data_IF_268474163611
#
_entry.id   IF_268474163611
#
_cell.length_a   1.000
_cell.length_b   1.000
_cell.length_c   1.000
_cell.angle_alpha   90.00
_cell.angle_beta   90.00
_cell.angle_gamma   90.00
#
_symmetry.space_group_name_H-M   'P 1'
#
loop_
_entity.id
_entity.type
_entity.pdbx_description
1 polymer ?
#
# COMPACT_ATOMS: atom_id res chain seq x y z
N UNK A 1 -6.52 19.35 -5.95
CA UNK A 1 -5.70 19.29 -5.40
C UNK A 1 -4.09 19.56 -6.17
N UNK A 2 -3.46 20.49 -5.59
CA UNK A 2 -2.13 21.36 -6.32
C UNK A 2 -1.12 20.07 -6.83
N UNK A 3 -1.62 19.50 -7.76
CA UNK A 3 -0.24 18.44 -8.07
C UNK A 3 1.06 19.14 -8.18
N UNK A 4 1.54 20.09 -8.30
CA UNK A 4 2.60 20.49 -8.63
C UNK A 4 3.80 20.33 -7.32
N UNK A 5 2.76 20.44 -6.09
CA UNK A 5 3.57 20.12 -4.97
C UNK A 5 2.79 19.43 -3.94
N UNK A 6 4.77 18.21 -3.74
CA UNK A 6 4.61 16.98 -3.28
C UNK A 6 4.22 16.98 -1.57
N UNK A 7 3.39 16.34 -1.22
CA UNK A 7 2.87 16.55 0.21
C UNK A 7 4.50 15.77 1.20
N UNK A 8 4.63 16.67 2.40
CA UNK A 8 5.87 16.42 3.00
C UNK A 8 5.41 14.56 3.68
N UNK A 9 6.86 14.13 3.65
CA UNK A 9 7.31 13.00 4.18
C UNK A 9 5.74 12.63 5.68
N UNK A 10 6.04 13.76 6.73
CA UNK A 10 5.65 13.98 7.59
C UNK A 10 3.95 13.70 7.50
N UNK A 11 2.95 14.68 6.87
CA UNK A 11 2.30 15.20 6.53
C UNK A 11 1.62 13.94 5.89
N UNK A 12 2.22 13.34 4.73
CA UNK A 12 2.11 11.76 4.34
C UNK A 12 2.24 11.20 5.54
N UNK A 13 3.04 10.85 6.69
CA UNK A 13 3.15 9.70 7.62
C UNK A 13 1.55 10.28 8.29
N UNK A 14 0.99 10.92 8.19
CA UNK A 14 0.11 11.20 9.58
C UNK A 14 -1.10 10.54 8.69
N UNK A 15 -1.05 10.62 7.75
CA UNK A 15 -2.28 10.04 6.58
C UNK A 15 -2.21 8.43 6.78
N UNK A 16 -0.93 7.61 6.67
CA UNK A 16 -0.78 6.26 7.12
C UNK A 16 -0.62 5.85 8.46
N UNK A 17 -0.73 6.84 9.25
CA UNK A 17 -0.91 6.48 10.88
C UNK A 17 -2.73 6.36 10.80
N UNK A 18 -2.78 7.40 10.36
CA UNK A 18 -4.67 7.37 10.36
C UNK A 18 -5.25 6.08 9.65
N UNK A 19 -4.47 5.92 8.37
CA UNK A 19 -5.02 4.54 7.58
C UNK A 19 -4.88 3.25 8.46
N UNK A 20 -3.82 3.50 8.96
CA UNK A 20 -3.45 1.95 9.93
C UNK A 20 -4.42 2.20 11.05
N UNK A 21 -4.76 3.00 11.49
CA UNK A 21 -5.92 2.71 12.50
C UNK A 21 -7.18 2.72 12.05
N UNK A 22 -7.99 2.81 10.89
CA UNK A 22 -9.18 2.46 10.32
C UNK A 22 -8.55 1.05 9.41
N UNK A 23 -7.98 0.32 9.19
CA UNK A 23 -7.48 -0.82 8.93
C UNK A 23 -7.97 -2.16 9.93
N UNK A 24 -8.37 -3.50 9.64
CA UNK A 24 -8.53 -4.56 10.33
C UNK A 24 -7.39 -4.96 11.30
N UNK A 25 -7.38 -4.34 12.72
CA UNK A 25 -6.49 -4.34 13.49
C UNK A 25 -5.30 -5.88 13.29
N UNK A 26 -6.47 -6.93 13.02
CA UNK A 26 -5.67 -8.10 13.16
C UNK A 26 -4.35 -8.16 12.35
N UNK A 27 -4.47 -7.53 10.87
CA UNK A 27 -3.79 -7.28 9.96
C UNK A 27 -2.30 -6.76 9.95
N UNK A 28 -2.64 -4.94 10.97
CA UNK A 28 -1.88 -4.39 11.16
C UNK A 28 -1.03 -5.11 12.52
N UNK A 29 -1.48 -5.58 13.56
CA UNK A 29 -1.03 -5.83 14.70
C UNK A 29 -0.41 -7.54 14.42
N UNK A 30 -0.11 -7.83 13.16
CA UNK A 30 0.10 -9.18 12.78
C UNK A 30 1.37 -8.76 12.01
N UNK A 31 1.73 -7.63 11.54
CA UNK A 31 2.92 -7.45 10.80
C UNK A 31 4.08 -7.38 11.88
N UNK A 32 5.12 -8.31 10.95
CA UNK A 32 6.59 -8.54 11.78
C UNK A 32 7.65 -8.48 10.94
N UNK A 33 8.40 -7.40 11.57
CA UNK A 33 9.82 -7.40 10.50
C UNK A 33 9.47 -6.46 9.38
N UNK A 34 8.33 -5.79 8.97
CA UNK A 34 8.13 -5.03 7.94
C UNK A 34 8.44 -3.15 7.94
N UNK A 35 9.20 -2.85 6.86
CA UNK A 35 9.40 -1.58 6.59
C UNK A 35 8.21 -1.16 5.94
N UNK A 36 7.74 0.33 6.78
CA UNK A 36 6.79 1.26 5.26
C UNK A 36 7.85 2.43 5.40
N UNK A 37 7.96 2.51 4.05
CA UNK A 37 8.42 3.72 3.42
C UNK A 37 8.19 4.40 2.18
N UNK A 38 8.24 5.58 2.00
CA UNK A 38 7.80 6.41 1.12
C UNK A 38 8.79 7.13 0.41
N UNK A 39 8.50 7.21 -1.06
CA UNK A 39 8.90 7.32 -2.32
C UNK A 39 8.59 8.70 -3.35
N UNK A 40 8.46 9.44 -3.93
CA UNK A 40 7.88 10.30 -4.60
C UNK A 40 7.49 9.68 -6.05
N UNK A 41 8.46 9.08 -6.50
CA UNK A 41 7.94 8.25 -7.66
C UNK A 41 9.04 6.89 -7.82
N UNK A 42 8.47 5.69 -7.96
CA UNK A 42 8.79 4.31 -8.41
C UNK A 42 9.97 4.61 -9.02
N UNK A 43 11.21 4.10 -8.99
CA UNK A 43 12.59 4.21 -9.80
C UNK A 43 11.96 3.24 -11.15
N UNK A 44 12.94 2.84 -11.77
CA UNK A 44 13.10 2.00 -12.74
C UNK A 44 13.52 0.44 -12.42
N UNK A 45 13.77 0.18 -11.47
CA UNK A 45 14.24 -1.07 -10.88
C UNK A 45 12.89 -1.96 -10.46
N UNK A 46 12.02 -0.74 -9.70
CA UNK A 46 10.76 -0.80 -8.99
C UNK A 46 9.21 -1.21 -9.74
N UNK A 47 9.57 -0.01 -10.85
CA UNK A 47 8.36 -0.41 -12.48
C UNK A 47 8.52 -1.55 -13.17
N UNK A 48 9.33 -2.26 -13.01
CA UNK A 48 10.31 -3.17 -13.81
C UNK A 48 9.51 -4.53 -12.98
N UNK A 49 9.81 -4.35 -11.99
CA UNK A 49 9.52 -5.29 -10.63
C UNK A 49 7.97 -5.93 -10.98
N UNK A 50 7.10 -4.89 -10.78
CA UNK A 50 5.85 -5.10 -10.81
C UNK A 50 4.95 -5.28 -12.16
N UNK A 51 6.02 -5.08 -13.12
CA UNK A 51 5.41 -5.45 -14.25
C UNK A 51 4.34 -4.70 -14.59
N UNK A 52 4.80 -3.39 -14.43
CA UNK A 52 3.78 -2.59 -14.68
C UNK A 52 3.83 -2.50 -16.58
N UNK A 53 2.71 -2.03 -16.92
CA UNK A 53 2.35 -1.38 -18.29
C UNK A 53 2.83 -0.48 -18.51
N UNK A 54 3.36 0.31 -19.85
CA UNK A 54 3.70 1.36 -19.82
C UNK A 54 2.42 2.91 -19.42
N UNK A 55 1.97 4.01 -19.14
CA UNK A 55 1.51 4.81 -19.10
C UNK A 55 0.60 4.46 -17.79
N UNK A 56 0.61 3.13 -17.30
CA UNK A 56 0.01 2.78 -15.89
C UNK A 56 0.97 3.76 -14.29
N UNK A 57 0.44 3.87 -13.64
CA UNK A 57 0.75 4.37 -11.98
C UNK A 57 1.12 3.32 -11.19
N UNK A 58 2.18 3.05 -10.85
CA UNK A 58 2.48 2.59 -9.23
C UNK A 58 2.11 3.24 -8.00
N UNK A 59 0.78 2.84 -7.49
CA UNK A 59 1.06 4.06 -6.11
C UNK A 59 1.63 3.03 -4.58
N UNK A 60 2.12 1.77 -4.73
CA UNK A 60 2.61 0.91 -3.80
C UNK A 60 3.37 -0.35 -4.17
N UNK A 61 4.32 -0.73 -3.81
CA UNK A 61 5.19 -1.91 -4.09
C UNK A 61 5.80 -2.61 -2.51
N UNK A 62 5.34 -3.87 -2.22
CA UNK A 62 5.26 -4.90 -1.95
C UNK A 62 6.41 -5.19 -1.77
N UNK A 63 7.72 -5.31 -1.20
CA UNK A 63 9.21 -6.52 -1.62
C UNK A 63 9.24 -7.26 -0.44
N UNK A 64 9.27 -8.81 -0.73
CA UNK A 64 9.83 -9.57 0.40
C UNK A 64 9.40 -10.70 -0.08
N UNK A 65 9.11 -11.46 0.96
CA UNK A 65 8.95 -12.76 1.35
C UNK A 65 7.16 -13.11 1.33
N UNK A 66 6.36 -13.22 0.69
CA UNK A 66 4.60 -13.12 1.56
C UNK A 66 5.11 -14.44 2.84
N UNK A 67 4.15 -14.03 3.87
CA UNK A 67 4.19 -15.52 4.67
C UNK A 67 4.05 -16.66 4.21
N UNK A 68 2.49 -16.90 3.54
CA UNK A 68 2.05 -17.99 2.71
C UNK A 68 3.46 -18.96 1.84
N UNK A 69 4.74 -18.05 1.55
CA UNK A 69 5.70 -18.38 0.84
C UNK A 69 6.78 -19.08 1.52
N UNK A 70 7.02 -18.54 3.09
CA UNK A 70 8.03 -19.02 3.82
C UNK A 70 7.67 -20.64 4.11
N UNK A 71 9.15 -21.30 3.95
CA UNK A 71 9.41 -22.72 4.54
C UNK A 71 9.72 -22.21 6.29
N UNK A 72 9.27 -23.79 6.97
CA UNK A 72 9.80 -23.58 7.65
C UNK A 72 11.03 -23.50 8.75
N UNK A 73 11.97 -23.13 7.88
CA UNK A 73 13.41 -23.05 8.22
C UNK A 73 13.83 -21.76 7.89
N UNK A 74 12.70 -20.43 7.61
CA UNK A 74 13.28 -19.60 7.59
C UNK A 74 13.32 -18.46 8.39
N UNK A 75 14.67 -17.91 8.54
CA UNK A 75 15.05 -17.39 10.48
C UNK A 75 15.40 -16.15 9.66
N UNK A 76 15.23 -15.21 8.64
CA UNK A 76 15.60 -14.61 7.97
C UNK A 76 15.60 -13.26 8.20
N UNK A 77 16.62 -12.23 8.40
CA UNK A 77 16.77 -10.98 9.24
C UNK A 77 16.52 -9.74 8.49
N UNK A 78 16.35 -9.54 7.30
CA UNK A 78 16.24 -8.02 6.51
C UNK A 78 14.98 -8.11 6.51
N UNK A 79 13.92 -6.60 6.79
CA UNK A 79 12.54 -6.41 6.66
C UNK A 79 12.07 -6.51 5.59
N UNK A 80 10.65 -7.18 5.69
CA UNK A 80 9.96 -7.02 4.55
C UNK A 80 9.43 -5.41 4.12
N UNK A 81 9.28 -4.91 2.66
CA UNK A 81 9.38 -3.53 2.34
C UNK A 81 8.30 -3.22 1.84
N UNK A 82 7.11 -2.19 2.52
CA UNK A 82 5.93 -1.67 1.73
C UNK A 82 6.57 -0.04 1.43
N UNK A 83 6.51 0.10 0.31
CA UNK A 83 6.78 1.37 -0.32
C UNK A 83 5.89 2.17 -0.97
N UNK A 84 5.25 3.47 -0.29
CA UNK A 84 3.85 3.92 -1.01
C UNK A 84 4.68 5.08 -1.81
N UNK A 85 4.03 5.57 -2.90
CA UNK A 85 4.73 6.57 -3.87
C UNK A 85 4.16 7.47 -3.98
N UNK A 86 4.21 8.84 -3.46
CA UNK A 86 3.23 9.83 -3.03
C UNK A 86 2.56 10.66 -3.99
N UNK A 87 3.57 10.69 -5.24
CA UNK A 87 3.05 11.91 -6.50
C UNK A 87 2.16 10.94 -7.00
N UNK A 88 2.26 9.57 -7.43
CA UNK A 88 1.37 8.78 -8.04
C UNK A 88 -0.07 9.01 -7.50
N UNK A 89 0.03 8.67 -5.89
CA UNK A 89 -0.93 8.77 -5.19
C UNK A 89 -1.72 10.17 -5.35
N UNK A 90 -0.97 11.01 -5.65
CA UNK A 90 -1.58 12.35 -5.25
C UNK A 90 -2.28 12.22 -6.48
N UNK A 91 -1.88 11.72 -7.73
CA UNK A 91 -1.90 12.03 -9.03
C UNK A 91 -3.33 11.87 -9.20
N UNK A 92 -3.46 10.56 -8.85
CA UNK A 92 -5.14 10.14 -8.67
C UNK A 92 -6.24 10.29 -7.43
N UNK A 93 -5.57 11.07 -6.82
CA UNK A 93 -6.70 12.13 -6.03
C UNK A 93 -6.99 13.36 -6.06
N UNK A 94 -8.21 13.60 -6.25
CA UNK A 94 -8.52 14.56 -6.40
C UNK A 94 -9.05 15.86 -5.33
N UNK A 95 -8.90 15.75 -4.19
CA UNK A 95 -8.77 16.68 -2.92
C UNK A 95 -8.15 15.53 -1.69
N UNK A 96 -8.38 16.24 -0.45
CA UNK A 96 -7.67 15.52 0.47
C UNK A 96 -8.62 14.45 1.21
N UNK A 97 -9.52 14.38 0.82
CA UNK A 97 -10.60 12.85 1.42
C UNK A 97 -10.09 11.86 0.34
N UNK A 98 -10.11 12.48 -1.02
CA UNK A 98 -9.73 10.90 -1.94
C UNK A 98 -8.40 10.73 -1.69
N UNK A 99 -7.47 11.47 -0.96
CA UNK A 99 -6.07 11.31 -1.04
C UNK A 99 -6.00 10.37 0.22
N UNK A 100 -6.45 10.51 1.12
CA UNK A 100 -6.48 9.76 2.40
C UNK A 100 -6.97 8.30 2.18
N UNK A 101 -8.27 8.31 1.38
CA UNK A 101 -9.10 7.26 0.85
C UNK A 101 -7.90 6.19 -0.28
N UNK A 102 -6.98 7.05 -0.80
CA UNK A 102 -6.21 6.37 -1.66
C UNK A 102 -5.01 5.76 -0.81
N UNK A 103 -4.85 6.38 0.13
CA UNK A 103 -3.53 5.86 0.76
C UNK A 103 -3.92 4.51 1.61
N UNK A 104 -5.02 4.62 2.03
CA UNK A 104 -6.00 3.52 2.79
C UNK A 104 -5.68 2.29 1.84
N UNK A 105 -6.20 2.51 0.91
CA UNK A 105 -6.38 1.45 -0.05
C UNK A 105 -4.79 0.66 -0.41
N UNK A 106 -4.00 1.59 -0.36
CA UNK A 106 -3.02 1.24 -1.41
C UNK A 106 -2.22 0.58 -0.07
N UNK A 107 -1.85 0.96 0.86
CA UNK A 107 -1.65 0.37 2.00
C UNK A 107 -2.05 -1.25 2.28
N UNK A 108 -3.43 -0.75 2.18
CA UNK A 108 -4.13 -2.55 2.62
C UNK A 108 -3.82 -3.42 1.65
N UNK A 109 -3.56 -3.24 0.09
CA UNK A 109 -3.32 -4.07 -0.77
C UNK A 109 -1.96 -4.28 -0.19
N UNK A 110 -1.00 -3.81 -0.26
CA UNK A 110 0.48 -4.15 -0.15
C UNK A 110 0.26 -4.92 0.91
N UNK A 111 -0.08 -4.76 2.03
CA UNK A 111 -0.21 -5.59 3.42
C UNK A 111 -0.88 -6.55 3.27
N UNK A 112 -2.21 -7.05 2.36
CA UNK A 112 -2.15 -8.14 1.45
C UNK A 112 -1.30 -8.90 1.02
N UNK A 113 -0.53 -8.27 -0.06
CA UNK A 113 0.59 -9.28 -0.41
C UNK A 113 1.15 -9.79 0.91
N UNK A 114 1.56 -8.89 1.75
CA UNK A 114 2.15 -9.32 2.69
C UNK A 114 1.81 -10.76 3.70
N UNK A 115 0.89 -10.70 3.25
CA UNK A 115 -0.03 -12.04 4.15
C UNK A 115 -0.22 -12.48 2.98
N UNK A 116 0.04 -12.75 1.60
CA UNK A 116 -0.24 -13.87 0.65
C UNK A 116 -1.60 -13.84 0.59
N UNK A 117 -2.41 -13.25 0.23
CA UNK A 117 -3.57 -12.96 0.24
C UNK A 117 -4.18 -12.77 -1.30
N UNK A 118 -5.00 -13.94 -2.02
CA UNK A 118 -5.00 -13.89 -3.45
C UNK A 118 -6.37 -12.69 -3.68
N UNK A 119 -6.67 -11.84 -5.03
CA UNK A 119 -7.07 -11.37 -5.19
C UNK A 119 -8.42 -11.46 -4.77
N UNK A 120 -9.23 -12.46 -4.80
CA UNK A 120 -10.66 -12.88 -4.26
C UNK A 120 -10.80 -12.46 -3.00
N UNK A 121 -9.11 -12.97 -2.03
CA UNK A 121 -9.22 -12.08 -0.83
C UNK A 121 -9.13 -11.12 -0.56
N UNK A 122 -8.47 -10.47 -1.28
CA UNK A 122 -8.48 -8.97 -1.10
C UNK A 122 -9.48 -8.20 -1.45
N UNK A 123 -10.34 -8.25 -2.36
CA UNK A 123 -11.01 -7.92 -2.95
C UNK A 123 -12.61 -8.07 -1.86
N UNK A 124 -12.66 -9.48 -0.99
CA UNK A 124 -13.65 -9.39 -0.04
C UNK A 124 -13.14 -9.17 1.26
N UNK A 125 -11.59 -8.77 1.62
CA UNK A 125 -11.78 -7.52 2.65
C UNK A 125 -11.88 -6.29 2.48
N UNK A 126 -11.89 -5.88 1.04
CA UNK A 126 -11.95 -3.98 0.88
C UNK A 126 -13.23 -4.09 1.10
N UNK A 127 -14.24 -5.07 1.24
CA UNK A 127 -15.85 -4.58 1.44
C UNK A 127 -15.86 -4.96 2.78
N UNK A 128 -14.67 -4.57 3.97
CA UNK A 128 -15.06 -4.19 5.01
C UNK A 128 -14.93 -2.84 5.44
N UNK A 129 -15.04 -1.77 4.73
CA UNK A 129 -15.23 -0.36 4.39
C UNK A 129 -16.80 -0.69 3.63
N UNK A 130 -18.14 -0.81 4.61
CA UNK A 130 -18.99 -0.44 3.62
C UNK A 130 -19.94 1.18 4.08
N UNK A 131 -19.05 1.64 4.44
CA UNK A 131 -19.39 3.38 4.42
C UNK A 131 -18.99 3.48 2.93
N UNK A 132 -17.97 2.96 2.35
CA UNK A 132 -17.81 3.58 0.64
C UNK A 132 -19.53 2.63 -0.23
N UNK A 133 -19.30 4.18 -1.12
CA UNK A 133 -19.97 3.56 -2.46
C UNK A 133 -19.33 2.03 -3.16
N UNK A 134 -20.42 1.37 -3.25
CA UNK A 134 -19.09 -0.17 -4.51
C UNK A 134 -18.63 0.53 -5.06
N UNK A 135 -17.92 -0.14 -5.17
CA UNK A 135 -16.88 0.20 -6.48
C UNK A 135 -16.62 -0.47 -7.50
N UNK A 136 -16.59 0.31 -8.64
CA UNK A 136 -16.53 -0.31 -10.00
C UNK A 136 -15.21 -0.65 -10.70
N UNK A 137 -14.91 -1.84 -10.52
CA UNK A 137 -13.64 -2.21 -10.74
C UNK A 137 -13.53 -2.70 -12.31
#
# INVERSE_FOLDING_TARGET
MNQEQVISDEAFDQLVTKAMNELPQEYIQGLNNVAIVYADWPNEHQAQKSKLKEGNLLLGLYEGIPLTQRGGGYTYVLPDIITLFKVPIQMVSGNEEELFEQVKRTLWHEIAHYYGLNHDRIDALEGFDHMRPPHKH
#
